data_IF_169803708755
#
_entry.id   IF_169803708755
#
_cell.length_a   1.000
_cell.length_b   1.000
_cell.length_c   1.000
_cell.angle_alpha   90.00
_cell.angle_beta   90.00
_cell.angle_gamma   90.00
#
_symmetry.space_group_name_H-M   'P 1'
#
loop_
_entity.id
_entity.type
_entity.pdbx_description
1 polymer ?
#
# COMPACT_ATOMS: atom_id res chain seq x y z
N UNK A 1 -15.44 9.62 -6.85
CA UNK A 1 -13.91 9.29 -7.01
C UNK A 1 -13.86 10.89 -7.33
N UNK A 2 -12.50 11.27 -6.54
CA UNK A 2 -12.46 12.51 -6.28
C UNK A 2 -10.71 12.54 -7.35
N UNK A 3 -10.62 13.22 -8.30
CA UNK A 3 -9.93 13.45 -9.63
C UNK A 3 -9.50 14.62 -9.37
N UNK A 4 -7.85 14.35 -8.71
CA UNK A 4 -7.02 15.68 -8.60
C UNK A 4 -6.67 16.53 -9.51
N UNK A 5 -6.82 16.45 -10.88
CA UNK A 5 -7.16 16.95 -11.98
C UNK A 5 -5.19 17.57 -12.81
N UNK A 6 -4.68 16.56 -12.74
CA UNK A 6 -3.02 16.96 -13.10
C UNK A 6 -3.77 17.87 -14.77
N UNK A 7 -3.17 19.23 -14.98
CA UNK A 7 -3.26 19.85 -15.84
C UNK A 7 -5.11 20.17 -16.25
N UNK A 8 -5.72 19.59 -15.48
CA UNK A 8 -7.53 19.65 -15.68
C UNK A 8 -7.68 20.46 -14.51
N UNK A 9 -9.20 20.76 -14.20
CA UNK A 9 -9.87 20.96 -12.79
C UNK A 9 -10.04 19.95 -12.05
N UNK A 10 -9.62 19.92 -10.86
CA UNK A 10 -9.88 18.82 -10.04
C UNK A 10 -11.53 18.85 -10.13
N UNK A 11 -11.97 17.62 -9.32
CA UNK A 11 -13.56 17.03 -9.47
C UNK A 11 -13.70 16.26 -8.68
N UNK A 12 -15.10 16.55 -7.66
CA UNK A 12 -15.13 14.97 -7.25
C UNK A 12 -16.55 14.37 -8.03
N UNK A 13 -16.43 13.69 -8.28
CA UNK A 13 -17.51 12.58 -9.35
C UNK A 13 -17.95 11.24 -8.29
N UNK A 14 -19.50 11.65 -9.13
CA UNK A 14 -20.29 10.00 -8.88
C UNK A 14 -20.40 9.79 -10.21
N UNK A 15 -19.87 8.02 -9.71
CA UNK A 15 -20.35 6.82 -10.98
C UNK A 15 -21.99 6.91 -10.58
N UNK A 16 -22.72 6.72 -11.63
CA UNK A 16 -24.10 6.12 -11.67
C UNK A 16 -24.30 5.20 -12.85
N UNK A 17 -24.59 3.79 -12.48
CA UNK A 17 -24.73 2.85 -13.08
C UNK A 17 -26.60 2.89 -13.65
N UNK A 18 -26.47 3.34 -14.83
CA UNK A 18 -28.53 3.49 -14.92
C UNK A 18 -29.20 1.92 -15.33
N UNK A 19 -30.55 1.90 -15.74
CA UNK A 19 -31.10 0.74 -15.85
C UNK A 19 -30.86 -0.02 -17.09
N UNK A 20 -30.41 0.30 -18.44
CA UNK A 20 -29.51 -0.31 -19.13
C UNK A 20 -28.26 -0.19 -18.79
N UNK A 21 -27.75 -0.22 -17.80
CA UNK A 21 -25.86 -0.84 -17.57
C UNK A 21 -25.06 0.00 -17.70
N UNK A 22 -25.28 1.30 -18.23
CA UNK A 22 -24.28 2.37 -18.83
C UNK A 22 -23.96 3.21 -17.30
N UNK A 23 -22.93 3.72 -17.49
CA UNK A 23 -22.10 4.29 -16.71
C UNK A 23 -22.52 5.92 -16.84
N UNK A 24 -22.78 6.56 -16.18
CA UNK A 24 -22.74 8.21 -15.83
C UNK A 24 -21.66 8.43 -15.05
N UNK A 25 -21.46 9.43 -15.33
CA UNK A 25 -20.08 10.32 -14.22
C UNK A 25 -21.45 11.79 -13.97
N UNK A 26 -21.26 11.98 -12.73
CA UNK A 26 -21.84 13.53 -12.48
C UNK A 26 -20.73 13.62 -11.42
N UNK A 27 -20.66 15.39 -11.81
CA UNK A 27 -19.56 16.51 -11.21
C UNK A 27 -20.66 16.36 -9.71
N UNK A 28 -20.06 16.08 -8.86
CA UNK A 28 -20.26 16.56 -7.20
C UNK A 28 -19.99 17.77 -7.08
N UNK A 29 -18.99 18.47 -7.06
CA UNK A 29 -17.81 19.46 -7.13
C UNK A 29 -16.98 19.59 -7.73
N UNK A 30 -16.57 20.96 -8.30
CA UNK A 30 -15.60 21.24 -8.76
C UNK A 30 -14.28 22.37 -8.35
N UNK A 31 -13.17 21.83 -8.16
CA UNK A 31 -12.36 22.40 -7.05
C UNK A 31 -11.66 23.61 -7.94
N UNK A 32 -10.81 24.84 -7.96
CA UNK A 32 -9.86 25.52 -8.00
C UNK A 32 -8.81 24.74 -8.07
N UNK A 33 -7.98 25.39 -9.14
CA UNK A 33 -6.74 25.03 -8.78
C UNK A 33 -6.09 25.20 -7.13
N UNK A 34 -5.73 23.86 -6.98
CA UNK A 34 -4.98 23.52 -5.20
C UNK A 34 -4.05 22.48 -5.40
N UNK A 35 -3.39 22.25 -4.03
CA UNK A 35 -2.37 21.16 -3.61
C UNK A 35 -3.83 19.56 -3.42
N UNK A 36 -3.54 18.85 -3.97
CA UNK A 36 -4.40 17.91 -3.57
C UNK A 36 -4.22 17.29 -2.31
N UNK A 37 -2.98 17.01 -2.02
CA UNK A 37 -2.34 16.04 -0.98
C UNK A 37 -2.63 17.46 0.25
N UNK A 38 -2.76 18.40 0.26
CA UNK A 38 -3.18 19.47 1.17
C UNK A 38 -3.98 18.73 2.13
N UNK A 39 -3.79 18.79 3.98
CA UNK A 39 -4.60 18.16 5.01
C UNK A 39 -5.96 18.92 4.82
N UNK A 40 -6.04 20.01 4.24
CA UNK A 40 -7.40 20.67 4.75
C UNK A 40 -8.58 20.25 3.67
N UNK A 41 -7.40 20.24 2.16
CA UNK A 41 -8.27 19.83 0.60
C UNK A 41 -9.07 18.82 1.19
N UNK A 42 -7.87 17.49 1.70
CA UNK A 42 -8.50 15.98 1.63
C UNK A 42 -9.69 15.95 2.87
N UNK A 43 -9.76 17.15 3.86
CA UNK A 43 -10.64 16.86 4.50
C UNK A 43 -12.01 17.30 4.65
N UNK A 44 -11.75 18.44 3.80
CA UNK A 44 -13.10 18.90 2.59
C UNK A 44 -13.56 17.92 1.93
N UNK A 45 -12.97 17.12 0.66
CA UNK A 45 -13.26 16.36 -0.37
C UNK A 45 -13.41 14.86 0.72
N UNK A 46 -13.43 14.63 1.58
CA UNK A 46 -13.86 13.57 2.58
C UNK A 46 -15.15 13.67 3.19
N UNK A 47 -15.30 15.03 3.84
CA UNK A 47 -16.53 15.40 4.52
C UNK A 47 -17.69 15.54 3.29
N UNK A 48 -17.30 16.26 2.31
CA UNK A 48 -18.30 16.36 0.91
C UNK A 48 -18.49 15.14 0.33
N UNK A 49 -18.00 14.35 0.52
CA UNK A 49 -18.00 12.75 -0.24
C UNK A 49 -18.81 12.20 0.75
N UNK A 50 -18.70 12.04 2.21
CA UNK A 50 -19.20 10.93 2.90
C UNK A 50 -20.37 12.29 3.86
N UNK A 51 -20.74 13.30 3.57
CA UNK A 51 -21.93 13.50 3.83
C UNK A 51 -22.89 13.03 2.91
N UNK A 52 -22.54 13.37 1.75
CA UNK A 52 -23.26 13.76 0.80
C UNK A 52 -23.83 12.26 0.44
N UNK A 53 -23.11 11.26 0.62
CA UNK A 53 -23.61 9.64 0.11
C UNK A 53 -23.29 8.34 1.42
N UNK A 54 -24.32 8.61 2.29
CA UNK A 54 -24.27 7.85 3.33
C UNK A 54 -24.28 6.66 3.32
N UNK A 55 -23.94 5.42 3.25
CA UNK A 55 -23.55 3.86 3.02
C UNK A 55 -23.93 3.23 4.30
N UNK A 56 -23.93 1.97 4.20
CA UNK A 56 -23.54 0.94 5.48
C UNK A 56 -22.25 0.40 5.66
N UNK A 57 -21.71 0.79 4.55
CA UNK A 57 -20.06 0.22 4.81
C UNK A 57 -19.35 1.39 3.72
N UNK A 58 -18.19 1.32 3.81
CA UNK A 58 -16.96 1.92 3.12
C UNK A 58 -16.07 1.41 2.57
N UNK A 59 -15.71 0.90 1.85
CA UNK A 59 -14.41 1.10 1.05
C UNK A 59 -13.42 2.40 0.17
N UNK A 60 -12.25 2.06 0.39
CA UNK A 60 -11.19 3.67 -0.07
C UNK A 60 -10.11 2.71 -0.74
N UNK A 61 -9.98 3.29 -2.24
CA UNK A 61 -9.29 3.46 -3.32
C UNK A 61 -8.21 4.93 -2.99
N UNK A 62 -7.14 4.67 -2.53
CA UNK A 62 -5.66 5.57 -2.83
C UNK A 62 -5.00 5.12 -3.89
N UNK A 63 -5.21 5.84 -5.21
CA UNK A 63 -4.10 5.67 -6.71
C UNK A 63 -3.38 6.83 -6.47
N UNK A 64 -1.70 6.74 -6.44
CA UNK A 64 -1.07 7.84 -6.50
C UNK A 64 0.34 6.63 -6.91
N UNK A 65 1.12 7.99 -6.99
CA UNK A 65 2.85 7.80 -6.29
C UNK A 65 2.78 7.40 -4.97
N UNK A 66 3.81 6.33 -4.28
CA UNK A 66 3.70 6.23 -2.69
C UNK A 66 5.78 5.65 -2.51
N UNK A 67 5.72 6.16 -1.75
CA UNK A 67 7.09 5.39 -0.90
C UNK A 67 7.42 5.35 0.66
N UNK A 68 5.74 4.85 0.80
CA UNK A 68 5.96 4.11 2.39
C UNK A 68 6.21 4.92 3.39
N UNK A 69 7.48 4.36 3.96
CA UNK A 69 7.79 4.86 5.26
C UNK A 69 9.38 5.64 5.22
N UNK A 70 9.55 6.19 3.67
CA UNK A 70 10.97 6.39 3.31
C UNK A 70 11.04 7.96 3.50
N UNK A 71 12.40 8.25 4.44
CA UNK A 71 12.86 9.43 4.36
C UNK A 71 13.20 10.17 2.91
N UNK A 72 12.57 10.90 1.97
CA UNK A 72 13.35 11.61 0.74
C UNK A 72 13.59 12.83 1.51
N UNK A 73 15.19 13.14 1.48
CA UNK A 73 16.20 14.82 1.30
C UNK A 73 15.49 15.23 2.14
N UNK A 74 14.87 14.99 3.40
CA UNK A 74 14.15 16.05 4.42
C UNK A 74 13.76 15.47 5.44
N UNK A 75 14.06 15.71 6.48
CA UNK A 75 13.36 15.04 7.83
C UNK A 75 11.77 14.85 8.31
N UNK A 76 11.19 14.95 7.02
CA UNK A 76 9.88 15.34 7.52
C UNK A 76 8.85 14.45 6.58
N UNK A 77 9.27 13.81 5.33
CA UNK A 77 8.49 12.85 4.64
C UNK A 77 8.03 11.52 4.20
N UNK A 78 7.61 10.84 4.91
CA UNK A 78 6.89 10.02 4.98
C UNK A 78 5.60 9.59 4.03
N UNK A 79 5.50 9.07 3.02
CA UNK A 79 4.21 9.94 2.33
C UNK A 79 3.80 8.64 1.34
N UNK A 80 2.29 9.02 0.78
CA UNK A 80 1.16 9.07 -0.23
C UNK A 80 1.21 10.18 -0.63
N UNK A 81 0.76 10.02 -1.80
CA UNK A 81 0.06 11.05 -3.40
C UNK A 81 1.17 12.18 -3.06
N UNK A 82 1.14 12.66 -4.51
CA UNK A 82 2.47 13.58 -5.03
C UNK A 82 1.05 13.86 -6.28
N UNK A 83 0.91 15.89 -5.92
CA UNK A 83 0.50 16.56 -6.76
C UNK A 83 1.87 17.57 -7.31
N UNK A 84 1.91 16.80 -8.61
CA UNK A 84 2.48 18.50 -9.48
C UNK A 84 1.94 19.10 -9.87
N UNK A 85 0.91 19.59 -9.90
CA UNK A 85 -0.09 20.46 -11.01
C UNK A 85 0.81 21.96 -10.47
N UNK A 86 1.08 22.23 -9.45
CA UNK A 86 1.60 23.50 -9.39
C UNK A 86 2.95 23.69 -8.61
N UNK A 87 3.87 22.62 -8.10
CA UNK A 87 4.99 21.90 -7.33
C UNK A 87 5.12 20.69 -7.36
N UNK A 88 5.88 20.49 -6.41
CA UNK A 88 6.30 18.94 -5.48
C UNK A 88 5.66 19.14 -4.60
N UNK A 89 4.05 18.35 -4.85
CA UNK A 89 3.92 18.48 -3.02
C UNK A 89 3.23 16.52 -2.56
N UNK A 90 3.48 16.17 -1.71
CA UNK A 90 3.59 15.41 -0.82
C UNK A 90 2.82 15.14 0.17
N UNK A 91 2.05 14.38 0.45
CA UNK A 91 1.38 13.95 1.86
C UNK A 91 1.91 13.07 2.83
N UNK A 92 2.14 13.38 3.92
CA UNK A 92 3.18 12.57 5.06
C UNK A 92 2.01 11.28 5.71
N UNK A 93 2.25 10.40 5.93
CA UNK A 93 1.51 9.36 6.41
C UNK A 93 0.81 10.02 7.42
N UNK A 94 1.22 10.25 9.07
CA UNK A 94 0.63 11.15 9.71
C UNK A 94 -0.76 12.25 9.39
N UNK A 95 -0.52 13.21 7.44
CA UNK A 95 -1.07 14.14 7.56
C UNK A 95 -2.76 12.99 6.83
N UNK A 96 -1.88 11.84 6.26
CA UNK A 96 -3.17 11.11 5.72
C UNK A 96 -4.04 10.48 6.85
N UNK A 97 -3.53 10.15 8.13
CA UNK A 97 -4.34 9.86 9.14
C UNK A 97 -4.96 10.83 9.85
N UNK A 98 -4.27 11.87 9.90
CA UNK A 98 -5.62 13.01 10.25
C UNK A 98 -6.69 13.29 9.01
N UNK A 99 -6.13 13.46 7.96
CA UNK A 99 -7.29 13.52 7.13
C UNK A 99 -8.24 12.57 7.09
N UNK A 100 -8.03 11.49 7.05
CA UNK A 100 -9.08 10.21 7.42
C UNK A 100 -10.00 10.67 8.99
N UNK A 101 -9.38 11.39 9.70
CA UNK A 101 -10.46 11.44 11.29
C UNK A 101 -12.04 12.32 10.93
N UNK A 102 -12.19 12.90 9.69
CA UNK A 102 -13.57 12.98 9.19
C UNK A 102 -13.86 12.11 8.43
N UNK A 103 -13.61 11.68 7.97
CA UNK A 103 -14.30 9.88 7.32
C UNK A 103 -14.51 9.00 8.02
N UNK A 104 -15.40 8.33 7.60
CA UNK A 104 -16.17 6.91 8.54
C UNK A 104 -15.01 5.81 8.69
N UNK A 105 -15.07 4.77 9.15
CA UNK A 105 -14.28 3.95 9.28
C UNK A 105 -14.53 3.13 7.91
N UNK A 106 -13.10 2.35 7.56
CA UNK A 106 -13.62 1.70 6.14
C UNK A 106 -13.78 0.29 6.14
N UNK A 107 -14.00 -0.77 5.74
CA UNK A 107 -14.29 -2.45 5.83
C UNK A 107 -12.67 -2.75 5.15
N UNK A 108 -12.54 -1.98 4.12
CA UNK A 108 -11.20 -1.96 3.30
C UNK A 108 -10.40 -0.81 3.28
N UNK A 109 -9.25 -0.62 2.87
CA UNK A 109 -8.36 0.30 2.01
C UNK A 109 -6.94 -0.17 1.39
N UNK A 110 -7.54 -0.12 -0.31
CA UNK A 110 -6.51 -0.62 -0.96
C UNK A 110 -5.61 0.85 -1.47
N UNK A 111 -4.61 0.63 -1.39
CA UNK A 111 -3.41 1.34 -1.83
C UNK A 111 -2.66 0.95 -2.95
N UNK A 112 -3.17 1.34 -4.09
CA UNK A 112 -2.92 1.03 -5.66
C UNK A 112 -1.77 2.03 -5.73
N UNK A 113 -0.94 2.01 -5.01
CA UNK A 113 0.55 2.83 -4.62
C UNK A 113 1.73 1.93 -4.51
N UNK A 114 3.08 1.90 -4.28
CA UNK A 114 4.17 1.41 -4.12
C UNK A 114 4.51 1.43 -3.09
N UNK A 115 5.15 0.86 -1.93
CA UNK A 115 5.68 0.45 -0.87
C UNK A 115 4.53 0.53 0.23
N UNK A 116 3.40 0.81 0.06
CA UNK A 116 2.38 1.39 0.68
C UNK A 116 2.16 0.11 1.79
N UNK A 117 2.45 -1.37 1.71
CA UNK A 117 2.41 -2.63 2.50
C UNK A 117 3.48 -2.59 3.47
N UNK A 118 4.52 -1.67 3.77
CA UNK A 118 4.74 -1.41 5.32
C UNK A 118 4.66 -1.53 6.54
N UNK A 119 4.85 -2.21 7.22
CA UNK A 119 4.05 -2.51 8.66
C UNK A 119 4.18 -1.17 9.47
N UNK A 120 5.00 -0.08 9.27
CA UNK A 120 4.89 1.31 9.84
C UNK A 120 4.03 2.14 9.07
N UNK A 121 3.69 2.43 7.74
CA UNK A 121 2.49 2.82 7.10
C UNK A 121 1.11 2.55 7.75
N UNK A 122 0.80 0.75 7.63
CA UNK A 122 -0.27 0.42 8.07
C UNK A 122 -0.56 0.42 9.62
N UNK A 123 0.37 0.41 9.90
CA UNK A 123 0.17 0.54 11.94
C UNK A 123 -0.01 2.09 12.41
N UNK A 124 0.23 3.24 11.35
CA UNK A 124 -0.51 4.33 11.88
C UNK A 124 -1.62 4.19 11.55
N UNK A 125 -1.75 3.76 10.56
CA UNK A 125 -3.50 4.05 9.78
C UNK A 125 -4.31 2.85 10.67
N UNK A 126 -4.22 2.19 11.40
CA UNK A 126 -4.49 0.88 11.47
C UNK A 126 -6.05 0.98 12.70
N UNK A 127 -6.33 2.18 12.73
CA UNK A 127 -7.61 2.57 13.33
C UNK A 127 -8.52 3.36 11.82
N UNK A 128 -8.18 3.47 11.27
CA UNK A 128 -8.86 3.69 9.68
C UNK A 128 -9.77 2.94 9.24
N UNK A 129 -9.43 1.27 9.01
CA UNK A 129 -9.90 0.26 8.11
C UNK A 129 -9.84 -0.93 9.00
N UNK A 130 -10.58 -1.70 8.46
CA UNK A 130 -10.56 -3.23 8.98
C UNK A 130 -9.14 -4.17 8.73
N UNK A 131 -9.03 -3.67 6.74
CA UNK A 131 -8.65 -4.30 6.54
C UNK A 131 -7.09 -3.23 5.12
N UNK A 132 -6.30 -3.73 5.48
CA UNK A 132 -5.17 -3.38 3.97
C UNK A 132 -5.03 -3.95 3.13
N UNK A 133 -5.02 -3.82 1.86
CA UNK A 133 -4.58 -4.03 0.57
C UNK A 133 -3.45 -3.27 -0.44
N UNK A 134 -2.27 -3.87 -0.59
CA UNK A 134 -1.33 -2.85 -1.24
C UNK A 134 -0.28 -4.01 -1.70
N UNK A 135 1.10 -3.56 -1.91
CA UNK A 135 2.07 -4.00 -2.30
C UNK A 135 3.54 -3.33 -1.01
N UNK A 136 4.69 -4.60 -0.51
CA UNK A 136 5.29 -3.85 0.01
C UNK A 136 6.38 -3.50 -0.95
N UNK A 137 6.18 -3.22 -2.18
CA UNK A 137 7.37 -3.08 -3.43
C UNK A 137 6.93 -2.16 -4.70
N UNK A 138 7.02 -2.05 -5.64
CA UNK A 138 6.77 -1.40 -6.57
C UNK A 138 5.77 -2.12 -7.38
N UNK A 139 4.65 -1.49 -7.46
CA UNK A 139 3.13 -1.60 -8.70
C UNK A 139 3.19 -1.69 -9.87
N UNK A 140 2.69 -2.67 -10.83
CA UNK A 140 2.68 -2.07 -12.00
C UNK A 140 2.02 -0.54 -12.69
N UNK A 141 2.39 -0.13 -13.74
CA UNK A 141 1.98 1.20 -14.30
C UNK A 141 0.95 1.89 -14.30
N UNK A 142 0.46 0.60 -14.83
CA UNK A 142 -0.96 1.27 -14.97
C UNK A 142 -2.01 1.21 -13.59
N UNK A 143 -1.32 0.43 -12.59
CA UNK A 143 -2.09 0.24 -11.23
C UNK A 143 -3.12 -0.82 -10.97
N UNK A 144 -4.09 -0.88 -10.12
CA UNK A 144 -5.06 -2.31 -9.77
C UNK A 144 -5.14 -2.33 -11.52
N UNK A 145 -5.55 -3.50 -12.04
CA UNK A 145 -7.19 -3.39 -12.98
C UNK A 145 -8.01 -3.80 -12.68
N UNK A 146 -9.19 -2.42 -12.85
CA UNK A 146 -9.73 -1.92 -12.29
C UNK A 146 -11.20 -2.64 -12.92
N UNK A 147 -10.99 -3.27 -14.22
CA UNK A 147 -12.20 -3.76 -14.88
C UNK A 147 -12.14 -5.26 -14.06
N UNK A 148 -10.99 -5.56 -13.25
CA UNK A 148 -11.28 -7.58 -12.22
C UNK A 148 -11.38 -6.54 -11.04
N UNK A 149 -11.17 -5.11 -10.56
CA UNK A 149 -11.21 -5.29 -8.77
C UNK A 149 -12.87 -4.44 -8.70
N UNK A 150 -12.78 -3.62 -10.03
CA UNK A 150 -14.29 -3.08 -9.55
C UNK A 150 -15.20 -4.09 -9.30
N UNK A 151 -15.75 -4.75 -9.55
CA UNK A 151 -16.50 -5.75 -9.32
C UNK A 151 -16.27 -6.71 -7.92
N UNK A 152 -14.99 -6.60 -7.24
CA UNK A 152 -14.48 -7.28 -6.15
C UNK A 152 -14.61 -6.44 -5.09
N UNK A 153 -14.96 -5.17 -5.46
CA UNK A 153 -15.00 -4.20 -4.15
C UNK A 153 -16.26 -4.15 -3.20
N UNK A 154 -17.44 -4.22 -4.35
CA UNK A 154 -19.16 -4.91 -3.95
C UNK A 154 -19.53 -6.11 -3.96
N UNK A 155 -18.20 -6.95 -3.39
CA UNK A 155 -18.33 -8.47 -2.97
C UNK A 155 -18.99 -8.87 -2.00
N UNK A 156 -20.04 -9.05 -1.56
CA UNK A 156 -20.65 -9.51 -0.32
C UNK A 156 -19.95 -10.16 0.90
N UNK A 157 -19.06 -11.29 0.36
CA UNK A 157 -18.19 -12.05 1.37
C UNK A 157 -16.71 -11.55 0.81
N UNK A 158 -15.86 -10.97 1.86
CA UNK A 158 -14.24 -11.11 1.72
C UNK A 158 -13.49 -10.37 0.80
N UNK A 159 -14.58 -8.61 0.52
CA UNK A 159 -13.99 -8.16 -0.22
C UNK A 159 -12.79 -7.70 -0.75
N UNK A 160 -12.34 -7.71 0.40
CA UNK A 160 -10.59 -7.96 0.79
C UNK A 160 -9.80 -8.32 0.16
N UNK A 161 -10.16 -9.86 0.27
CA UNK A 161 -9.54 -10.88 -0.35
C UNK A 161 -9.83 -11.08 -1.85
N UNK A 162 -11.09 -10.55 -2.23
CA UNK A 162 -11.30 -10.69 -3.74
C UNK A 162 -10.59 -9.89 -4.55
N UNK A 163 -10.59 -8.57 -3.92
CA UNK A 163 -9.87 -7.90 -4.54
C UNK A 163 -8.41 -8.14 -4.60
N UNK A 164 -7.41 -8.13 -3.43
CA UNK A 164 -6.37 -8.73 -3.86
C UNK A 164 -6.26 -9.87 -4.73
N UNK A 165 -6.68 -11.01 -4.77
CA UNK A 165 -6.92 -12.11 -5.61
C UNK A 165 -7.28 -11.43 -6.68
N UNK A 166 -8.26 -10.65 -7.27
CA UNK A 166 -8.17 -10.28 -8.78
C UNK A 166 -6.94 -9.23 -9.33
N UNK A 167 -6.54 -8.36 -8.62
CA UNK A 167 -5.79 -7.60 -8.51
C UNK A 167 -4.36 -8.68 -8.83
N UNK A 168 -3.74 -9.79 -8.10
CA UNK A 168 -2.72 -10.44 -8.54
C UNK A 168 -2.92 -11.60 -9.71
N UNK A 169 -3.82 -12.04 -9.53
CA UNK A 169 -4.47 -13.15 -11.17
C UNK A 169 -4.30 -12.43 -12.21
N UNK A 170 -4.90 -11.19 -12.55
CA UNK A 170 -5.02 -10.61 -13.70
C UNK A 170 -3.25 -10.14 -13.95
N UNK A 171 -2.62 -9.90 -13.16
CA UNK A 171 -1.10 -9.33 -13.58
C UNK A 171 -0.23 -11.37 -13.71
N UNK A 172 -0.48 -11.55 -12.99
CA UNK A 172 0.30 -13.28 -12.87
C UNK A 172 -0.31 -13.78 -14.51
N UNK A 173 -1.53 -14.24 -15.09
CA UNK A 173 -1.72 -14.45 -16.01
C UNK A 173 -1.09 -13.58 -17.23
N UNK A 174 -0.40 -12.26 -16.98
CA UNK A 174 0.01 -11.49 -18.42
C UNK A 174 1.58 -11.78 -17.79
N UNK A 175 2.11 -12.58 -17.09
CA UNK A 175 3.37 -12.64 -16.58
C UNK A 175 3.62 -14.03 -17.14
N UNK A 176 4.71 -13.14 -18.39
CA UNK A 176 5.81 -14.10 -18.75
C UNK A 176 7.24 -14.27 -18.54
N UNK A 177 7.33 -14.76 -17.29
CA UNK A 177 8.78 -14.48 -16.32
C UNK A 177 9.49 -13.13 -16.90
N UNK A 178 9.16 -12.04 -16.85
CA UNK A 178 9.82 -10.90 -17.36
C UNK A 178 9.68 -10.84 -18.83
N UNK A 179 9.64 -11.48 -19.70
CA UNK A 179 9.97 -11.75 -20.70
C UNK A 179 9.13 -10.75 -21.34
N UNK A 180 9.60 -9.50 -22.41
CA UNK A 180 8.80 -8.47 -22.92
C UNK A 180 8.60 -7.53 -22.42
N UNK A 181 9.14 -7.12 -21.27
CA UNK A 181 8.38 -6.03 -20.50
C UNK A 181 8.49 -4.54 -21.30
N UNK A 182 7.12 -4.12 -21.20
CA UNK A 182 6.85 -2.93 -21.31
C UNK A 182 5.87 -2.13 -20.80
N UNK A 183 5.82 -0.63 -20.43
CA UNK A 183 4.27 -0.23 -20.03
C UNK A 183 3.29 -0.99 -21.18
N UNK A 184 3.25 -1.12 -21.81
CA UNK A 184 2.29 -1.24 -22.80
C UNK A 184 1.65 -2.96 -22.45
N UNK A 185 2.88 -3.78 -22.11
CA UNK A 185 2.36 -5.49 -22.29
C UNK A 185 2.32 -5.86 -20.94
N UNK A 186 2.95 -4.82 -19.83
CA UNK A 186 2.26 -5.52 -18.23
C UNK A 186 2.70 -6.62 -17.37
N UNK A 187 3.80 -7.18 -18.64
CA UNK A 187 4.50 -8.37 -17.69
C UNK A 187 5.50 -8.23 -16.27
N UNK A 188 5.42 -7.23 -15.77
CA UNK A 188 6.27 -7.21 -15.12
C UNK A 188 6.39 -7.64 -13.56
N UNK A 189 5.34 -8.50 -13.40
CA UNK A 189 5.08 -8.90 -12.33
C UNK A 189 4.24 -7.98 -10.92
N UNK A 190 4.03 -8.84 -9.86
CA UNK A 190 2.84 -8.16 -9.10
C UNK A 190 2.93 -8.72 -7.62
N UNK A 191 3.53 -8.22 -6.10
CA UNK A 191 2.97 -8.90 -4.93
C UNK A 191 1.94 -8.14 -4.65
N UNK A 192 1.46 -8.61 -3.82
CA UNK A 192 -0.20 -8.16 -3.40
C UNK A 192 -0.04 -8.70 -1.68
N UNK A 193 -0.78 -8.24 -0.66
CA UNK A 193 -0.95 -8.67 0.36
C UNK A 193 -2.29 -8.58 0.94
N UNK A 194 -3.11 -8.49 2.06
CA UNK A 194 -4.45 -8.45 2.77
C UNK A 194 -3.25 -8.31 4.11
N UNK A 195 -3.74 -7.41 5.12
CA UNK A 195 -3.61 -7.09 6.17
C UNK A 195 -4.74 -6.96 7.06
N UNK A 196 -5.24 -7.17 8.34
CA UNK A 196 -6.04 -7.52 9.22
C UNK A 196 -5.65 -6.58 10.04
N UNK A 197 -6.29 -4.97 10.48
CA UNK A 197 -5.94 -3.47 11.23
C UNK A 197 -5.82 -4.51 12.84
N UNK A 198 -7.16 -5.27 13.13
CA UNK A 198 -7.02 -5.38 14.52
C UNK A 198 -6.19 -6.41 14.91
N UNK A 199 -5.26 -7.01 14.35
CA UNK A 199 -4.27 -7.85 14.60
C UNK A 199 -3.03 -6.99 14.82
N UNK A 200 -2.68 -5.73 14.39
CA UNK A 200 -1.20 -4.92 14.32
C UNK A 200 -0.81 -4.99 15.22
N UNK A 201 -1.72 -4.64 16.74
CA UNK A 201 -1.46 -3.96 18.03
C UNK A 201 -0.51 -5.97 18.17
N UNK A 202 -1.23 -6.85 18.27
CA UNK A 202 -0.62 -8.07 18.92
C UNK A 202 0.66 -8.59 17.59
N UNK A 203 0.68 -8.13 16.71
CA UNK A 203 1.92 -8.02 16.05
C UNK A 203 3.01 -7.30 16.18
N UNK A 204 2.85 -6.27 16.64
CA UNK A 204 3.68 -5.30 17.52
C UNK A 204 4.15 -5.64 18.69
N UNK A 205 3.13 -5.92 19.32
CA UNK A 205 4.28 -6.50 20.56
C UNK A 205 5.01 -7.80 20.73
N UNK A 206 4.34 -8.65 19.59
CA UNK A 206 5.47 -9.88 19.40
C UNK A 206 6.65 -9.86 18.61
N UNK A 207 6.27 -8.50 17.92
CA UNK A 207 7.73 -8.10 17.05
C UNK A 207 8.80 -7.43 18.02
N UNK A 208 7.95 -7.15 19.13
CA UNK A 208 9.18 -5.98 20.05
C UNK A 208 9.77 -7.27 21.55
N UNK A 209 8.72 -8.19 21.60
CA UNK A 209 9.57 -9.90 21.87
C UNK A 209 10.59 -10.14 21.63
N UNK A 210 10.59 -10.26 19.73
CA UNK A 210 11.78 -10.87 19.22
C UNK A 210 12.98 -10.05 19.57
N UNK A 211 12.82 -8.33 18.97
CA UNK A 211 13.71 -7.86 19.28
C UNK A 211 14.23 -7.27 20.51
N UNK A 212 13.94 -7.67 21.29
CA UNK A 212 14.17 -7.48 23.02
C UNK A 212 14.95 -8.83 23.35
N UNK A 213 14.84 -10.25 22.90
CA UNK A 213 15.48 -11.41 22.89
C UNK A 213 16.39 -11.58 21.79
N UNK A 214 16.84 -10.28 21.47
CA UNK A 214 17.86 -10.26 20.42
C UNK A 214 19.17 -9.62 20.69
N UNK A 215 20.24 -10.29 20.71
CA UNK A 215 21.24 -10.03 21.36
C UNK A 215 21.88 -8.32 21.53
N UNK A 216 22.72 -7.88 22.11
CA UNK A 216 22.50 -6.54 22.65
C UNK A 216 22.40 -5.18 21.83
N UNK A 217 22.16 -4.15 22.32
CA UNK A 217 21.82 -3.16 21.61
C UNK A 217 23.06 -2.81 20.32
N UNK A 218 24.36 -3.13 20.85
CA UNK A 218 25.47 -2.75 20.14
C UNK A 218 25.39 -4.16 18.75
N UNK A 219 24.92 -5.32 18.92
CA UNK A 219 24.33 -5.55 17.74
C UNK A 219 23.13 -5.43 16.89
N UNK A 220 22.30 -5.13 17.66
CA UNK A 220 21.33 -4.59 17.02
C UNK A 220 21.41 -3.40 15.48
N UNK A 221 22.72 -2.35 15.88
CA UNK A 221 23.24 -1.41 15.43
C UNK A 221 23.79 -1.61 13.88
N UNK A 222 24.53 -3.05 14.19
CA UNK A 222 24.86 -3.98 12.73
C UNK A 222 24.25 -5.03 12.83
N UNK A 223 22.58 -5.07 12.30
CA UNK A 223 21.94 -6.31 11.74
C UNK A 223 23.14 -6.54 10.26
N UNK A 224 23.41 -7.74 10.35
CA UNK A 224 23.52 -8.80 8.94
C UNK A 224 21.74 -8.57 8.94
N UNK A 225 21.71 -8.31 7.06
CA UNK A 225 20.22 -8.36 5.96
C UNK A 225 20.81 -9.11 4.89
N UNK A 226 22.09 -9.15 5.00
CA UNK A 226 22.35 -10.52 3.41
C UNK A 226 21.42 -11.64 3.96
N UNK A 227 20.66 -11.81 2.78
CA UNK A 227 20.26 -12.89 2.83
C UNK A 227 18.09 -13.03 3.19
N UNK A 228 18.15 -11.22 3.11
CA UNK A 228 16.67 -11.17 3.59
C UNK A 228 16.35 -10.56 2.33
N UNK A 229 14.73 -10.95 1.83
CA UNK A 229 14.31 -10.20 0.64
C UNK A 229 14.36 -8.61 0.90
N UNK A 230 14.80 -7.90 0.06
CA UNK A 230 14.59 -6.65 -0.19
C UNK A 230 13.92 -6.16 -1.34
N UNK A 231 13.05 -5.36 -0.76
CA UNK A 231 11.80 -4.50 -2.01
C UNK A 231 11.86 -3.52 -2.88
N UNK A 232 13.32 -2.76 -2.21
CA UNK A 232 13.89 -1.90 -3.30
C UNK A 232 15.05 -1.48 -3.95
N UNK A 233 15.45 -3.23 -4.19
CA UNK A 233 16.95 -3.19 -4.37
C UNK A 233 17.40 -2.02 -5.19
N UNK A 234 16.84 -2.38 -6.27
CA UNK A 234 17.42 -1.02 -7.18
C UNK A 234 17.47 0.86 -6.73
N UNK A 235 17.10 1.22 -5.47
CA UNK A 235 16.86 2.79 -4.84
C UNK A 235 17.42 2.71 -3.84
N UNK A 236 17.09 2.82 -2.81
CA UNK A 236 17.33 3.21 -1.22
C UNK A 236 18.05 1.67 -0.66
N UNK A 237 17.33 0.59 -0.82
CA UNK A 237 18.00 -0.36 0.13
C UNK A 237 17.42 -0.93 1.63
N UNK A 238 16.30 0.12 1.44
CA UNK A 238 15.60 0.46 2.73
C UNK A 238 14.41 -0.51 3.67
N UNK A 239 13.77 -1.07 2.29
CA UNK A 239 12.55 -1.88 2.40
C UNK A 239 13.02 -3.76 2.63
N UNK A 240 12.82 -4.01 4.00
CA UNK A 240 12.72 -6.00 4.10
C UNK A 240 12.08 -6.50 4.47
N UNK A 241 11.49 -7.75 4.02
CA UNK A 241 10.70 -8.36 4.18
C UNK A 241 10.93 -8.68 6.25
N UNK A 242 9.68 -8.23 6.45
CA UNK A 242 9.46 -8.28 8.29
C UNK A 242 10.02 -9.62 8.50
N UNK A 243 8.96 -10.33 8.43
CA UNK A 243 9.12 -11.82 8.49
C UNK A 243 10.59 -12.51 8.18
N UNK A 244 10.89 -12.14 7.02
CA UNK A 244 12.62 -12.73 7.13
C UNK A 244 13.51 -11.82 8.09
N UNK A 245 13.43 -10.55 8.30
CA UNK A 245 14.22 -10.06 9.49
C UNK A 245 14.14 -10.99 10.82
N UNK A 246 12.53 -10.76 11.20
CA UNK A 246 12.77 -11.36 12.44
C UNK A 246 13.28 -13.21 11.90
N UNK A 247 13.09 -13.63 11.37
CA UNK A 247 14.04 -15.21 11.14
C UNK A 247 15.44 -15.00 11.49
N UNK A 248 15.72 -13.80 11.00
CA UNK A 248 17.07 -14.01 11.10
C UNK A 248 17.78 -12.99 12.05
N UNK A 249 16.83 -12.63 13.20
CA UNK A 249 17.60 -11.92 14.59
C UNK A 249 17.39 -12.50 15.19
N UNK A 250 16.04 -13.42 15.48
CA UNK A 250 15.47 -14.39 16.64
C UNK A 250 16.74 -15.00 17.66
N UNK A 251 16.64 -14.69 18.37
CA UNK A 251 17.71 -15.53 19.84
C UNK A 251 16.79 -16.42 20.49
N UNK A 252 15.18 -16.19 20.89
CA UNK A 252 14.71 -17.01 21.03
C UNK A 252 13.41 -17.61 20.48
N UNK A 253 13.26 -19.16 20.44
CA UNK A 253 12.70 -20.15 19.59
C UNK A 253 11.08 -19.64 20.09
N UNK A 254 10.50 -19.65 21.09
CA UNK A 254 9.75 -19.09 21.84
C UNK A 254 8.99 -17.89 21.33
N UNK A 255 10.01 -16.40 21.02
CA UNK A 255 9.48 -15.22 20.89
C UNK A 255 9.25 -15.32 19.60
N UNK A 256 10.10 -15.96 18.71
CA UNK A 256 9.91 -15.99 17.45
C UNK A 256 8.58 -16.83 17.11
N UNK A 257 8.36 -18.25 17.70
CA UNK A 257 6.93 -18.67 17.45
C UNK A 257 5.89 -17.74 17.78
N UNK A 258 5.85 -17.21 18.81
CA UNK A 258 4.67 -15.74 19.25
C UNK A 258 4.82 -15.11 18.15
N UNK A 259 5.94 -14.68 18.05
CA UNK A 259 5.87 -13.38 15.93
C UNK A 259 4.84 -14.19 15.06
N UNK A 260 5.50 -15.41 14.79
CA UNK A 260 5.10 -16.13 13.64
C UNK A 260 3.67 -16.41 13.26
N UNK A 261 3.00 -16.38 14.58
CA UNK A 261 1.86 -16.63 15.11
C UNK A 261 0.93 -15.87 14.71
N UNK A 262 1.06 -14.03 15.70
CA UNK A 262 1.11 -13.35 15.85
C UNK A 262 0.51 -12.51 13.65
N UNK A 263 1.84 -12.78 13.11
CA UNK A 263 1.98 -12.56 11.83
C UNK A 263 1.35 -13.43 11.15
N UNK A 264 0.76 -14.61 11.26
CA UNK A 264 -0.34 -15.55 10.09
C UNK A 264 -1.51 -14.93 10.25
N UNK A 265 -1.49 -14.60 11.77
CA UNK A 265 -3.42 -13.64 12.03
C UNK A 265 -3.53 -12.36 11.54
N UNK A 266 -2.12 -11.43 11.24
CA UNK A 266 -2.16 -10.55 10.57
C UNK A 266 -2.22 -10.15 9.31
N UNK A 267 -1.79 -11.37 8.32
CA UNK A 267 -1.42 -10.91 7.20
C UNK A 267 -2.05 -12.73 6.52
N UNK A 268 -3.47 -11.63 6.64
CA UNK A 268 -4.62 -13.17 6.17
C UNK A 268 -4.55 -13.83 4.73
N UNK A 269 -4.21 -13.17 3.53
CA UNK A 269 -3.83 -13.52 2.54
C UNK A 269 -2.70 -12.49 1.59
N UNK A 270 -1.84 -13.44 0.97
CA UNK A 270 -0.89 -12.91 0.09
C UNK A 270 -0.42 -14.00 -1.15
N UNK A 271 0.09 -13.11 -2.06
CA UNK A 271 0.79 -13.62 -3.37
C UNK A 271 2.09 -12.66 -4.17
N UNK A 272 2.48 -13.30 -4.91
CA UNK A 272 3.56 -12.83 -5.76
C UNK A 272 3.85 -13.63 -6.94
N UNK A 273 4.36 -12.56 -7.87
CA UNK A 273 5.17 -13.77 -9.20
C UNK A 273 6.58 -13.87 -8.63
N UNK A 274 7.10 -14.97 -9.40
CA UNK A 274 8.39 -15.34 -9.43
C UNK A 274 9.47 -13.85 -9.15
N UNK A 275 8.82 -13.00 -9.95
CA UNK A 275 10.03 -11.84 -10.05
C UNK A 275 9.01 -10.40 -10.45
N UNK A 276 9.34 -9.01 -9.63
CA UNK A 276 8.78 -7.81 -9.96
C UNK A 276 9.89 -7.39 -10.40
N UNK A 277 8.95 -5.93 -11.44
CA UNK A 277 9.73 -5.37 -12.52
C UNK A 277 10.30 -4.06 -11.43
N UNK A 278 11.29 -3.35 -10.89
CA UNK A 278 11.93 -2.86 -9.90
C UNK A 278 12.31 -1.57 -10.50
N UNK A 279 12.94 -0.28 -10.23
CA UNK A 279 13.36 0.81 -11.12
C UNK A 279 14.15 1.33 -10.00
N UNK A 280 15.24 1.73 -11.34
CA UNK A 280 16.40 3.27 -10.67
C UNK A 280 15.49 4.17 -10.76
N UNK A 281 16.33 4.71 -9.56
CA UNK A 281 15.93 6.41 -9.98
C UNK A 281 15.49 7.08 -11.05
N UNK A 282 16.52 6.49 -12.06
CA UNK A 282 16.98 7.13 -13.80
C UNK A 282 15.56 6.74 -14.55
N UNK A 283 14.67 6.03 -13.80
CA UNK A 283 13.70 5.19 -14.55
C UNK A 283 13.50 4.06 -15.54
N UNK A 284 14.75 3.53 -15.67
CA UNK A 284 15.04 2.17 -16.21
C UNK A 284 15.35 1.05 -14.51
N UNK A 285 14.68 -0.74 -15.29
CA UNK A 285 14.46 -1.12 -14.03
C UNK A 285 14.91 -2.60 -14.73
N UNK A 286 14.70 -3.31 -13.82
CA UNK A 286 15.35 -4.76 -14.00
C UNK A 286 14.08 -5.82 -13.00
N UNK A 287 13.99 -6.81 -13.82
CA UNK A 287 13.37 -8.37 -12.92
C UNK A 287 14.18 -8.14 -11.44
N UNK A 288 12.96 -8.23 -10.27
CA UNK A 288 13.70 -9.00 -9.29
C UNK A 288 13.27 -10.02 -8.23
N UNK A 289 14.24 -10.72 -8.09
CA UNK A 289 13.52 -12.07 -7.72
C UNK A 289 12.92 -11.53 -6.22
N UNK A 290 11.04 -12.29 -6.18
CA UNK A 290 10.22 -12.25 -5.14
C UNK A 290 10.65 -13.45 -4.05
N UNK A 291 11.75 -14.45 -4.27
CA UNK A 291 11.71 -15.30 -3.21
C UNK A 291 12.22 -14.57 -1.95
N UNK A 292 11.13 -15.36 -0.65
CA UNK A 292 11.00 -14.98 0.35
C UNK A 292 10.28 -14.05 0.68
N UNK A 293 9.43 -13.77 -0.29
CA UNK A 293 8.09 -12.40 -0.11
C UNK A 293 7.18 -13.22 0.66
N UNK A 294 6.83 -13.00 2.41
CA UNK A 294 5.80 -13.14 3.20
C UNK A 294 4.67 -11.81 3.44
N UNK A 295 4.77 -10.58 2.52
CA UNK A 295 3.52 -9.62 2.56
C UNK A 295 3.98 -8.33 3.12
N UNK A 296 4.60 -8.33 4.16
CA UNK A 296 4.75 -6.89 4.64
C UNK A 296 6.48 -6.83 4.63
N UNK A 297 6.61 -5.23 4.31
CA UNK A 297 7.80 -4.89 4.84
C UNK A 297 8.31 -3.82 5.60
N UNK A 298 9.23 -3.86 6.57
CA UNK A 298 9.70 -2.81 7.60
C UNK A 298 10.67 -1.96 7.00
N UNK A 299 11.08 -1.16 7.30
CA UNK A 299 12.09 0.44 6.90
C UNK A 299 13.09 0.00 7.74
N UNK A 300 14.71 -0.46 7.36
CA UNK A 300 15.63 -0.61 7.96
C UNK A 300 16.42 0.58 7.66
N UNK A 301 16.94 1.55 8.58
CA UNK A 301 17.63 3.15 8.45
C UNK A 301 19.26 1.98 8.46
N UNK A 302 20.10 2.56 7.43
CA UNK A 302 21.61 2.15 7.20
C UNK A 302 22.35 3.56 7.75
#
# INVERSE_FOLDING_TARGET
VYFAGYKKTAKLIRLIKNGKGEVKQETVMSYDKHNSVNLDVMKDVFRTAFSNYPAKSYGIVFWSHGDGWLHYQNPSTRWWGQDTSDGDYRMNISDLHEALSVAPHFDFMLFDACYMQSVEVIYQLRDRTDYFIGSPTEIPGPGAPYEAVVPALFSQDKPEINIAESYYTVYAEKYNNGIGISNENWTGGVSVSVVKSSELPALATATKGVLQTAASMQQRANIDITGILCYDPLRSKNYHDLMGLMKKIQENQQAFDNYAHAYQNAVVWKNTTDNNYCTYPSGYGEMVSMNGFEGLSTYILR
#
